data_IF_072732625245
#
_entry.id   IF_072732625245
#
_cell.length_a   1.000
_cell.length_b   1.000
_cell.length_c   1.000
_cell.angle_alpha   90.00
_cell.angle_beta   90.00
_cell.angle_gamma   90.00
#
_symmetry.space_group_name_H-M   'P 1'
#
loop_
_entity.id
_entity.type
_entity.pdbx_description
1 polymer ?
#
# COMPACT_ATOMS: atom_id res chain seq x y z
N UNK A 1 7.75 -8.91 16.32
CA UNK A 1 7.04 -9.59 15.38
C UNK A 1 6.27 -7.98 14.87
N UNK A 2 5.42 -7.17 16.13
CA UNK A 2 4.85 -5.84 15.61
C UNK A 2 5.46 -4.65 14.59
N UNK A 3 6.91 -4.26 14.86
CA UNK A 3 7.71 -3.62 14.20
C UNK A 3 7.21 -3.68 12.66
N UNK A 4 7.41 -4.77 12.13
CA UNK A 4 7.49 -5.45 10.63
C UNK A 4 6.44 -4.81 10.09
N UNK A 5 5.03 -5.16 10.93
CA UNK A 5 3.77 -5.00 10.56
C UNK A 5 3.52 -3.41 10.40
N UNK A 6 4.02 -2.58 11.80
CA UNK A 6 3.98 -0.74 11.82
C UNK A 6 4.83 -0.38 10.27
N UNK A 7 6.40 -1.32 9.97
CA UNK A 7 6.87 -0.86 8.80
C UNK A 7 6.07 -0.48 7.38
N UNK A 8 5.79 -1.52 7.32
CA UNK A 8 4.67 -2.16 6.21
C UNK A 8 3.61 -1.72 5.91
N UNK A 9 3.13 -1.08 6.43
CA UNK A 9 1.93 -0.44 6.24
C UNK A 9 1.98 1.12 6.30
N UNK A 10 2.96 1.58 6.82
CA UNK A 10 3.41 2.58 6.02
C UNK A 10 4.32 2.92 5.25
N UNK A 11 4.84 1.61 4.54
CA UNK A 11 5.43 1.82 3.37
C UNK A 11 4.17 1.87 1.99
N UNK A 12 2.54 1.11 2.24
CA UNK A 12 2.10 0.75 1.50
C UNK A 12 1.22 2.16 1.58
N UNK A 13 1.35 2.95 2.82
CA UNK A 13 0.52 4.06 2.61
C UNK A 13 1.41 5.05 2.15
N UNK A 14 2.39 5.18 2.23
CA UNK A 14 3.45 6.22 1.41
C UNK A 14 3.13 5.74 -0.49
N UNK A 15 3.64 4.66 -0.28
CA UNK A 15 3.37 4.13 -2.15
C UNK A 15 1.82 4.86 -2.48
N UNK A 16 0.68 4.09 -1.83
CA UNK A 16 -0.23 4.84 -2.80
C UNK A 16 -0.43 6.73 -2.40
N UNK A 17 0.62 7.29 -1.60
CA UNK A 17 0.03 8.78 -1.71
C UNK A 17 1.01 9.33 -2.89
N UNK A 18 2.13 8.42 -3.48
CA UNK A 18 3.19 8.87 -4.43
C UNK A 18 2.67 8.63 -5.53
N UNK A 19 1.14 8.90 -6.44
CA UNK A 19 0.66 8.25 -7.83
C UNK A 19 1.46 8.68 -8.84
N UNK A 20 2.54 9.31 -8.48
CA UNK A 20 2.79 9.99 -9.46
C UNK A 20 4.30 9.36 -10.20
N UNK A 21 4.79 8.45 -9.68
CA UNK A 21 5.87 7.57 -10.40
C UNK A 21 6.07 6.52 -11.02
N UNK A 22 5.10 6.56 -12.02
CA UNK A 22 4.94 5.95 -12.83
C UNK A 22 5.19 6.49 -14.27
N UNK A 23 5.74 7.42 -14.91
CA UNK A 23 6.03 7.34 -16.11
C UNK A 23 6.73 6.06 -17.41
N UNK A 24 5.25 5.80 -17.80
CA UNK A 24 5.45 5.39 -18.48
C UNK A 24 6.99 4.84 -19.32
N UNK A 25 8.31 4.05 -19.09
CA UNK A 25 8.65 3.33 -19.53
C UNK A 25 8.25 1.51 -20.52
N UNK A 26 8.05 1.61 -21.57
CA UNK A 26 7.33 0.13 -21.66
C UNK A 26 8.50 -1.03 -21.84
N UNK A 27 8.69 -1.90 -20.36
CA UNK A 27 9.39 -2.15 -19.86
C UNK A 27 9.86 -3.43 -20.86
N UNK A 28 10.39 -4.06 -21.75
CA UNK A 28 10.36 -4.92 -23.20
C UNK A 28 11.06 -6.17 -22.27
N UNK A 29 11.22 -6.27 -21.27
CA UNK A 29 12.09 -7.48 -20.36
C UNK A 29 10.69 -8.95 -20.16
N UNK A 30 11.36 -9.94 -21.06
CA UNK A 30 10.95 -10.94 -21.19
C UNK A 30 10.60 -11.53 -19.89
N UNK A 31 11.79 -11.40 -18.94
CA UNK A 31 11.45 -12.55 -17.84
C UNK A 31 10.86 -11.37 -17.14
N UNK A 32 10.44 -10.16 -16.99
CA UNK A 32 9.64 -9.13 -16.20
C UNK A 32 8.06 -9.06 -16.63
N UNK A 33 8.05 -9.24 -17.89
CA UNK A 33 6.21 -9.47 -18.26
C UNK A 33 5.90 -10.96 -17.91
N UNK A 34 6.73 -11.96 -17.53
CA UNK A 34 6.82 -13.63 -16.96
C UNK A 34 6.45 -13.42 -15.83
N UNK A 35 6.94 -12.49 -15.12
CA UNK A 35 6.66 -12.37 -13.32
C UNK A 35 5.24 -12.39 -12.90
N UNK A 36 4.80 -13.18 -12.09
CA UNK A 36 2.90 -12.70 -11.92
C UNK A 36 3.14 -11.45 -11.21
N UNK A 37 4.12 -11.50 -10.45
CA UNK A 37 3.54 -9.49 -9.98
C UNK A 37 3.95 -8.90 -10.65
N UNK A 38 4.18 -8.85 -11.62
CA UNK A 38 4.19 -7.48 -12.93
C UNK A 38 2.75 -7.65 -13.69
N UNK A 39 1.70 -8.78 -13.19
CA UNK A 39 0.22 -8.45 -13.87
C UNK A 39 -0.62 -8.35 -12.50
N UNK A 40 0.21 -8.29 -11.29
CA UNK A 40 -0.25 -7.67 -10.03
C UNK A 40 -0.50 -6.49 -9.82
N UNK A 41 -1.84 -5.49 -9.92
CA UNK A 41 -2.17 -4.30 -9.86
C UNK A 41 -1.73 -4.45 -8.50
N UNK A 42 -0.78 -3.56 -8.64
CA UNK A 42 -0.12 -2.99 -6.77
C UNK A 42 -0.69 -2.41 -6.04
N UNK A 43 -0.92 -1.23 -6.77
CA UNK A 43 -2.65 -0.44 -5.83
C UNK A 43 -3.62 -1.20 -5.33
N UNK A 44 -4.26 -1.98 -5.88
CA UNK A 44 -5.23 -3.16 -6.05
C UNK A 44 -4.54 -3.36 -4.69
N UNK A 45 -3.35 -4.48 -4.83
CA UNK A 45 -3.31 -5.68 -3.64
C UNK A 45 -2.85 -4.45 -1.82
N UNK A 46 -2.31 -3.64 -2.01
CA UNK A 46 -1.88 -2.35 -1.36
C UNK A 46 -3.38 -2.02 -0.62
N UNK A 47 -3.88 -1.80 -0.79
CA UNK A 47 -5.52 -1.48 -0.68
C UNK A 47 -6.76 -2.28 -0.46
N UNK A 48 -6.21 -3.76 -0.56
CA UNK A 48 -6.90 -4.67 -0.06
C UNK A 48 -6.09 -5.11 1.09
N UNK A 49 -4.65 -4.83 1.13
CA UNK A 49 -4.20 -5.55 2.40
C UNK A 49 -4.34 -3.97 3.96
N UNK A 50 -4.02 -3.12 3.35
CA UNK A 50 -4.57 -1.86 4.36
C UNK A 50 -6.48 -2.38 4.83
N UNK A 51 -7.02 -2.65 4.26
CA UNK A 51 -8.50 -2.84 4.40
C UNK A 51 -8.83 -4.02 5.24
N UNK A 52 -7.61 -5.30 4.71
CA UNK A 52 -7.83 -6.22 5.94
C UNK A 52 -7.00 -5.94 6.98
N UNK A 53 -5.84 -4.84 7.39
CA UNK A 53 -5.04 -5.13 8.13
C UNK A 53 -6.45 -3.67 8.85
N UNK A 54 -6.72 -2.65 8.74
CA UNK A 54 -7.71 -2.13 9.59
C UNK A 54 -8.77 -2.93 10.43
N UNK A 55 -8.91 -4.18 10.07
CA UNK A 55 -9.90 -4.96 10.56
C UNK A 55 -9.03 -5.72 11.75
N UNK A 56 -8.25 -5.28 12.07
CA UNK A 56 -7.03 -5.97 13.43
C UNK A 56 -7.14 -5.37 14.23
N UNK A 57 -7.27 -5.60 15.54
CA UNK A 57 -7.48 -5.27 16.76
C UNK A 57 -6.00 -4.57 16.83
N UNK A 58 -5.30 -4.44 16.20
CA UNK A 58 -3.97 -3.24 16.96
C UNK A 58 -4.04 -2.38 16.21
N UNK A 59 -5.04 -2.34 14.79
CA UNK A 59 -5.22 -0.83 14.12
C UNK A 59 -5.45 0.64 14.82
N UNK A 60 -6.17 0.14 15.79
CA UNK A 60 -6.35 1.23 17.15
C UNK A 60 -5.03 1.70 17.09
N UNK A 61 -4.35 1.43 18.07
CA UNK A 61 -2.88 1.38 18.09
C UNK A 61 -2.00 2.88 17.08
N UNK A 62 -2.51 2.11 15.60
CA UNK A 62 -1.46 2.35 14.20
C UNK A 62 -2.18 3.97 14.42
N UNK A 63 -3.56 4.16 14.66
CA UNK A 63 -4.70 4.82 14.36
C UNK A 63 -3.92 6.49 14.77
N UNK A 64 -3.50 5.90 15.58
CA UNK A 64 -2.65 7.59 16.74
C UNK A 64 -1.65 7.91 15.95
N UNK A 65 -0.66 7.42 15.32
CA UNK A 65 0.35 7.61 14.20
C UNK A 65 0.05 7.76 13.13
N UNK A 66 -0.92 8.48 12.75
CA UNK A 66 -1.61 8.73 11.25
C UNK A 66 -1.92 9.99 11.17
N UNK A 67 -0.77 10.86 10.72
CA UNK A 67 -1.20 12.23 9.92
C UNK A 67 -2.32 12.46 9.39
N UNK A 68 -2.54 13.78 9.33
CA UNK A 68 -4.28 13.72 8.81
C UNK A 68 -4.03 13.93 7.06
N UNK A 69 -2.84 13.30 6.99
CA UNK A 69 -2.98 13.39 5.15
C UNK A 69 -2.97 11.44 4.64
N UNK A 70 -2.68 11.07 5.75
CA UNK A 70 -2.57 9.39 5.98
C UNK A 70 -4.07 8.77 6.02
N UNK A 71 -4.73 9.70 7.41
CA UNK A 71 -6.24 9.47 7.18
C UNK A 71 -6.58 9.66 6.13
N UNK A 72 -6.70 10.77 5.25
CA UNK A 72 -7.28 10.97 3.97
C UNK A 72 -6.72 9.95 2.78
N UNK A 73 -5.77 9.37 2.25
CA UNK A 73 -5.50 8.14 2.13
C UNK A 73 -6.48 6.76 2.21
N UNK A 74 -6.20 6.68 3.70
CA UNK A 74 -7.12 5.28 4.44
C UNK A 74 -8.59 5.96 3.99
N UNK A 75 -9.27 7.33 3.99
CA UNK A 75 -10.58 7.58 3.64
C UNK A 75 -10.75 7.42 2.03
N UNK A 76 -9.77 7.75 1.39
CA UNK A 76 -9.88 7.40 -0.40
C UNK A 76 -9.87 5.98 -0.55
N UNK A 77 -9.26 4.82 0.35
CA UNK A 77 -9.69 3.33 -0.04
C UNK A 77 -10.94 2.77 1.22
N UNK A 78 -11.46 3.62 1.85
CA UNK A 78 -12.94 3.28 2.53
C UNK A 78 -12.40 2.80 3.87
N UNK A 79 -11.23 3.45 4.35
CA UNK A 79 -11.20 3.03 5.95
C UNK A 79 -11.11 4.14 6.59
#
# INVERSE_FOLDING_TARGET
>A
MQFLTTLFFFFCLHFLADDDYYEDDEEDDPDVLKDPLYQIDLQTYLTEFLQQFSQQPCFSAFSEHLNANDRRILQSIGI
#
